data_IF_198433526224
#
_entry.id   IF_198433526224
#
_cell.length_a   1.000
_cell.length_b   1.000
_cell.length_c   1.000
_cell.angle_alpha   90.00
_cell.angle_beta   90.00
_cell.angle_gamma   90.00
#
_symmetry.space_group_name_H-M   'P 1'
#
loop_
_entity.id
_entity.type
_entity.pdbx_description
1 polymer ?
#
# COMPACT_ATOMS: atom_id res chain seq x y z
N UNK A 1 6.64 6.78 12.63
CA UNK A 1 6.40 6.53 11.21
C UNK A 1 8.21 7.47 10.46
N UNK A 2 8.75 6.86 9.49
CA UNK A 2 9.48 7.20 8.84
C UNK A 2 9.07 7.10 7.56
N UNK A 3 10.20 8.20 6.69
CA UNK A 3 9.85 8.13 5.08
C UNK A 3 10.35 6.80 4.92
N UNK A 4 11.75 6.11 5.08
CA UNK A 4 11.61 4.99 4.37
C UNK A 4 10.95 3.77 4.78
N UNK A 5 10.13 4.12 6.37
CA UNK A 5 9.17 2.74 6.76
C UNK A 5 7.53 2.75 5.54
N UNK A 6 7.92 3.90 5.47
CA UNK A 6 6.01 4.46 4.44
C UNK A 6 7.17 3.93 3.14
N UNK A 7 7.93 4.21 2.11
CA UNK A 7 8.17 4.01 1.02
C UNK A 7 8.26 2.77 0.99
N UNK A 8 8.76 1.76 1.94
CA UNK A 8 8.91 0.00 1.50
C UNK A 8 7.60 -0.54 1.92
N UNK A 9 6.83 -0.02 2.87
CA UNK A 9 5.06 -0.48 3.09
C UNK A 9 4.62 -0.25 1.48
N UNK A 10 4.79 1.13 0.88
CA UNK A 10 4.38 0.83 -0.35
C UNK A 10 4.60 0.09 -1.53
N UNK A 11 6.13 0.53 -1.68
CA UNK A 11 6.44 -0.46 -2.68
C UNK A 11 6.53 -2.34 -2.24
N UNK A 12 5.82 -2.67 -1.31
CA UNK A 12 5.58 -3.91 -0.94
C UNK A 12 4.09 -4.06 -1.22
N UNK A 13 2.93 -2.98 -1.26
CA UNK A 13 1.28 -3.10 -1.50
C UNK A 13 1.49 -3.45 -3.25
N UNK A 14 2.23 -2.24 -3.69
CA UNK A 14 2.61 -2.27 -5.01
C UNK A 14 3.23 -3.59 -5.53
N UNK A 15 3.96 -4.48 -5.22
CA UNK A 15 4.46 -6.18 -5.42
C UNK A 15 3.36 -6.91 -5.40
N UNK A 16 2.41 -6.70 -4.35
CA UNK A 16 1.80 -7.46 -3.92
C UNK A 16 -0.43 -7.25 -4.99
N UNK A 17 0.52 -6.14 -5.47
CA UNK A 17 -1.45 -5.60 -6.33
C UNK A 17 -2.18 -5.16 -5.35
N UNK A 18 -1.91 -4.81 -4.62
CA UNK A 18 -3.28 -4.36 -3.57
C UNK A 18 -3.44 -2.27 -3.83
N UNK A 19 -2.05 -2.11 -4.63
CA UNK A 19 -2.12 -0.54 -4.93
C UNK A 19 -1.53 -0.24 -6.55
N UNK A 20 -2.10 0.33 -6.98
CA UNK A 20 -1.34 0.90 -7.90
C UNK A 20 -0.18 2.47 -7.51
N UNK A 21 0.60 3.02 -8.05
CA UNK A 21 1.08 3.74 -8.45
C UNK A 21 1.54 4.67 -8.95
N UNK A 22 1.05 5.84 -9.26
CA UNK A 22 1.26 7.18 -10.70
C UNK A 22 1.66 8.00 -10.01
N UNK A 23 2.89 8.59 -9.97
CA UNK A 23 3.88 9.52 -9.62
C UNK A 23 3.19 9.88 -7.82
N UNK A 24 2.57 10.71 -7.63
CA UNK A 24 1.66 11.16 -6.39
C UNK A 24 0.44 11.08 -5.99
N UNK A 25 -0.29 9.91 -7.01
CA UNK A 25 -1.72 9.33 -7.15
C UNK A 25 -1.75 8.32 -6.65
N UNK A 26 -2.40 7.43 -5.66
CA UNK A 26 -2.69 6.36 -5.11
C UNK A 26 -3.60 5.76 -5.79
N UNK A 27 -3.42 4.57 -6.85
CA UNK A 27 -5.19 3.65 -6.70
C UNK A 27 -5.31 2.37 -6.08
N UNK A 28 -6.14 2.67 -5.50
CA UNK A 28 -6.53 0.95 -4.85
C UNK A 28 -6.82 0.00 -5.40
N UNK A 29 -6.59 -1.11 -5.90
CA UNK A 29 -6.86 -2.02 -6.74
C UNK A 29 -7.62 -3.12 -5.53
N UNK A 30 -7.41 -4.03 -4.64
CA UNK A 30 -7.55 -4.42 -3.49
C UNK A 30 -8.05 -4.35 -2.14
N UNK A 31 -8.96 -3.29 -2.26
CA UNK A 31 -9.38 -2.86 -1.07
C UNK A 31 -9.72 -3.58 -0.04
N UNK A 32 -9.93 -4.58 -0.15
CA UNK A 32 -10.72 -5.66 1.09
C UNK A 32 -9.36 -6.33 1.61
N UNK A 33 -8.26 -6.77 0.44
CA UNK A 33 -6.84 -7.15 1.33
C UNK A 33 -6.21 -5.72 2.04
N UNK A 34 -6.36 -4.52 1.41
CA UNK A 34 -6.36 -3.33 2.46
C UNK A 34 -6.25 -3.02 3.74
N UNK A 35 -8.01 -3.67 3.62
CA UNK A 35 -8.87 -3.29 4.84
C UNK A 35 -8.20 -5.06 6.08
N UNK A 36 -8.28 -5.73 5.43
CA UNK A 36 -7.69 -6.70 6.34
C UNK A 36 -6.73 -5.99 6.99
N UNK A 37 -5.45 -5.54 6.43
CA UNK A 37 -4.44 -5.40 6.79
C UNK A 37 -4.18 -4.24 7.58
N UNK A 38 -5.32 -3.67 7.25
CA UNK A 38 -5.63 -2.11 8.43
C UNK A 38 -6.16 -2.90 9.36
N UNK A 39 -6.57 -3.50 9.90
CA UNK A 39 -7.06 -4.60 10.87
C UNK A 39 -6.38 -5.27 11.78
N UNK A 40 -5.00 -5.76 11.31
CA UNK A 40 -3.99 -6.48 11.62
C UNK A 40 -2.96 -6.09 12.59
N UNK A 41 -2.82 -4.46 12.02
CA UNK A 41 -2.21 -3.44 13.17
C UNK A 41 -1.08 -4.27 14.34
#
# INVERSE_FOLDING_TARGET
MTTSNAIRTLSNFVNERIIAIDGRKIKIIDEERLHKISRMG
#
